data_IF_228400776185
#
_entry.id   IF_228400776185
#
_cell.length_a   1.000
_cell.length_b   1.000
_cell.length_c   1.000
_cell.angle_alpha   90.00
_cell.angle_beta   90.00
_cell.angle_gamma   90.00
#
_symmetry.space_group_name_H-M   'P 1'
#
loop_
_entity.id
_entity.type
_entity.pdbx_description
1 polymer ?
#
# COMPACT_ATOMS: atom_id res chain seq x y z
N UNK A 1 21.29 -12.26 -8.07
CA UNK A 1 20.62 -12.50 -8.99
C UNK A 1 19.42 -11.93 -9.18
N UNK A 2 18.64 -11.14 -10.16
CA UNK A 2 17.57 -10.83 -10.22
C UNK A 2 16.23 -11.78 -11.08
N UNK A 3 15.39 -12.52 -10.29
CA UNK A 3 14.83 -13.56 -10.75
C UNK A 3 13.40 -12.66 -11.43
N UNK A 4 13.18 -12.20 -12.13
CA UNK A 4 11.60 -11.90 -12.53
C UNK A 4 11.05 -10.40 -11.91
N UNK A 5 11.22 -9.49 -12.43
CA UNK A 5 10.07 -8.60 -11.85
C UNK A 5 9.12 -7.96 -12.85
N UNK A 6 8.63 -8.54 -12.79
CA UNK A 6 6.62 -7.93 -13.19
C UNK A 6 6.18 -6.57 -12.63
N UNK A 7 6.46 -5.41 -13.81
CA UNK A 7 6.49 -4.07 -13.73
C UNK A 7 4.90 -3.63 -13.28
N UNK A 8 3.40 -4.78 -13.66
CA UNK A 8 2.47 -4.77 -13.19
C UNK A 8 2.42 -5.47 -12.53
N UNK A 9 2.23 -5.55 -10.96
CA UNK A 9 1.35 -6.06 -9.93
C UNK A 9 -0.11 -6.45 -10.00
N UNK A 10 -0.99 -7.73 -10.30
CA UNK A 10 -1.60 -8.16 -10.25
C UNK A 10 -2.54 -8.10 -8.76
N UNK A 11 -3.71 -6.65 -8.82
CA UNK A 11 -4.28 -5.96 -7.53
C UNK A 11 -4.85 -7.09 -6.85
N UNK A 12 -5.71 -7.88 -7.65
CA UNK A 12 -6.70 -8.83 -7.44
C UNK A 12 -6.55 -10.16 -7.08
N UNK A 13 -4.81 -10.42 -7.05
CA UNK A 13 -4.49 -11.73 -6.73
C UNK A 13 -4.42 -12.09 -5.36
N UNK A 14 -5.17 -12.90 -4.83
CA UNK A 14 -5.05 -13.51 -3.55
C UNK A 14 -3.77 -14.99 -3.71
N UNK A 15 -3.65 -15.11 -2.57
CA UNK A 15 -2.75 -16.80 -2.53
C UNK A 15 -3.91 -17.50 -2.04
N UNK A 16 -5.32 -17.63 -2.30
CA UNK A 16 -5.99 -18.60 -2.27
C UNK A 16 -5.45 -19.77 -2.81
N UNK A 17 -5.32 -20.60 -1.60
CA UNK A 17 -5.52 -22.41 -1.66
C UNK A 17 -3.64 -22.65 -2.04
N UNK A 18 -3.28 -22.28 -2.33
CA UNK A 18 -2.08 -22.79 -2.76
C UNK A 18 -1.22 -22.94 -1.01
N UNK A 19 -1.44 -24.32 -0.42
CA UNK A 19 -0.17 -24.78 0.41
C UNK A 19 1.28 -24.47 0.41
N UNK A 20 1.66 -23.35 0.80
CA UNK A 20 2.95 -23.27 0.59
C UNK A 20 3.78 -25.11 -0.01
N UNK A 21 4.23 -24.62 -1.55
CA UNK A 21 4.34 -26.16 -2.15
C UNK A 21 5.43 -26.81 -1.26
N UNK A 22 5.15 -28.07 -0.62
CA UNK A 22 5.82 -29.00 0.01
C UNK A 22 7.44 -28.58 -0.66
N UNK A 23 8.27 -28.80 -0.45
CA UNK A 23 9.37 -28.52 -0.77
C UNK A 23 9.80 -29.89 -1.62
N UNK A 24 9.34 -29.76 -2.91
CA UNK A 24 9.30 -30.53 -3.85
C UNK A 24 10.93 -31.11 -3.81
N UNK A 25 10.91 -32.14 -3.26
CA UNK A 25 11.82 -33.51 -3.00
C UNK A 25 12.36 -33.66 -4.47
N UNK A 26 13.08 -33.02 -5.25
CA UNK A 26 13.66 -34.05 -6.80
C UNK A 26 14.29 -35.10 -6.96
N UNK A 27 13.75 -35.65 -5.87
CA UNK A 27 14.30 -37.72 -5.91
C UNK A 27 13.23 -38.36 -5.65
N UNK A 28 12.53 -38.71 -6.08
CA UNK A 28 11.75 -39.82 -5.84
C UNK A 28 12.67 -41.25 -5.24
N UNK A 29 12.73 -41.39 -4.10
CA UNK A 29 13.91 -42.48 -3.38
C UNK A 29 14.29 -42.24 -2.45
N UNK A 30 13.46 -43.38 -1.57
CA UNK A 30 13.99 -42.94 0.55
C UNK A 30 14.62 -42.55 1.00
N UNK A 31 14.08 -41.87 1.99
CA UNK A 31 15.08 -41.30 3.27
C UNK A 31 16.43 -41.69 3.46
N UNK A 32 17.14 -41.08 2.45
CA UNK A 32 18.90 -41.22 3.37
C UNK A 32 19.17 -39.98 3.95
N UNK A 33 19.90 -40.23 4.98
CA UNK A 33 20.73 -38.85 5.79
C UNK A 33 21.39 -38.13 5.02
N UNK A 34 21.27 -36.70 5.38
CA UNK A 34 23.12 -36.35 4.91
C UNK A 34 23.41 -36.62 3.24
N UNK A 35 22.97 -35.74 2.47
CA UNK A 35 23.43 -35.10 1.49
C UNK A 35 24.28 -34.15 1.73
N UNK A 36 25.84 -34.43 2.20
CA UNK A 36 26.57 -33.26 2.36
C UNK A 36 26.59 -33.02 0.68
N UNK A 37 26.14 -31.55 0.59
CA UNK A 37 26.25 -30.87 -0.57
C UNK A 37 27.95 -30.32 -0.42
N UNK A 38 28.89 -30.88 -1.27
CA UNK A 38 30.08 -30.03 -1.22
C UNK A 38 30.13 -28.49 -1.84
N UNK A 39 29.05 -28.38 -2.27
CA UNK A 39 28.74 -26.82 -3.44
C UNK A 39 27.74 -25.79 -2.39
N UNK A 40 28.03 -24.54 -1.68
CA UNK A 40 27.31 -23.56 -1.18
C UNK A 40 26.35 -23.66 -2.41
N UNK A 41 24.97 -23.55 -2.02
CA UNK A 41 23.64 -23.34 -2.99
C UNK A 41 23.72 -21.63 -3.19
N UNK A 42 23.11 -21.05 -4.53
CA UNK A 42 23.00 -19.67 -4.03
C UNK A 42 21.61 -19.74 -3.46
N UNK A 43 21.71 -18.66 -2.15
CA UNK A 43 20.57 -18.20 -1.97
C UNK A 43 19.36 -17.92 -2.64
N UNK A 44 17.76 -18.66 -2.84
CA UNK A 44 17.01 -18.25 -3.85
C UNK A 44 16.03 -17.08 -3.34
N UNK A 45 16.64 -15.81 -2.65
CA UNK A 45 15.64 -15.08 -2.28
C UNK A 45 15.18 -13.78 -3.26
N UNK A 46 14.30 -13.69 -3.26
CA UNK A 46 13.65 -12.81 -4.48
C UNK A 46 14.02 -11.24 -3.97
N UNK A 47 14.15 -10.31 -4.89
CA UNK A 47 14.29 -9.23 -4.70
C UNK A 47 12.75 -8.20 -4.02
N UNK A 48 11.80 -8.69 -4.44
CA UNK A 48 10.58 -8.85 -3.49
C UNK A 48 10.06 -9.39 -2.73
N UNK A 49 11.09 -10.25 -2.17
CA UNK A 49 10.47 -11.36 -0.84
C UNK A 49 9.89 -10.79 0.11
N UNK A 50 10.52 -9.65 0.50
CA UNK A 50 9.70 -8.99 1.76
C UNK A 50 8.40 -8.25 1.36
N UNK A 51 8.37 -7.65 0.14
CA UNK A 51 7.09 -7.01 -0.57
C UNK A 51 5.82 -8.44 0.14
N UNK A 52 6.39 -9.22 -0.71
CA UNK A 52 5.66 -10.81 -0.96
C UNK A 52 5.29 -11.31 0.54
N UNK A 53 5.53 -11.13 1.22
CA UNK A 53 5.55 -11.43 2.69
C UNK A 53 4.97 -10.16 3.85
N UNK A 54 4.90 -9.32 3.15
CA UNK A 54 3.60 -8.15 3.86
C UNK A 54 2.77 -8.36 3.39
N UNK A 55 2.48 -8.81 2.12
CA UNK A 55 1.08 -8.91 1.26
C UNK A 55 0.64 -10.32 1.72
N UNK A 56 1.18 -10.99 2.28
CA UNK A 56 1.02 -12.32 2.95
C UNK A 56 0.10 -12.45 4.27
N UNK A 57 1.18 -11.37 4.89
CA UNK A 57 0.61 -10.86 6.43
C UNK A 57 -0.69 -10.52 6.10
N UNK A 58 -0.95 -8.95 5.23
CA UNK A 58 -2.04 -8.90 4.93
C UNK A 58 -3.16 -9.95 4.87
N UNK A 59 -3.15 -10.60 3.78
CA UNK A 59 -3.71 -11.86 3.40
C UNK A 59 -4.10 -12.61 4.59
N UNK A 60 -3.23 -12.97 5.72
CA UNK A 60 -3.97 -13.89 6.79
C UNK A 60 -3.95 -13.20 7.50
N UNK A 61 -4.29 -11.90 7.57
CA UNK A 61 -5.21 -11.64 8.57
C UNK A 61 -6.31 -11.54 8.79
N UNK A 62 -7.11 -11.97 7.72
CA UNK A 62 -8.52 -11.95 7.03
C UNK A 62 -9.03 -10.41 7.02
N UNK A 63 -8.33 -9.79 6.82
CA UNK A 63 -8.69 -7.94 7.08
C UNK A 63 -7.59 -7.77 5.45
N UNK A 64 -8.93 -7.12 4.57
CA UNK A 64 -8.62 -6.46 3.31
C UNK A 64 -8.44 -5.16 3.79
N UNK A 65 -7.74 -4.29 3.99
CA UNK A 65 -8.20 -2.62 4.58
C UNK A 65 -8.32 -2.04 2.80
N UNK A 66 -9.34 -1.05 2.63
CA UNK A 66 -9.48 -0.35 1.86
C UNK A 66 -8.96 1.08 1.62
N UNK A 67 -8.56 1.18 0.82
CA UNK A 67 -7.53 2.77 0.47
C UNK A 67 -8.80 3.49 -0.48
N UNK A 68 -8.60 4.72 0.05
CA UNK A 68 -9.82 5.53 -0.98
C UNK A 68 -9.23 6.53 -1.76
N UNK A 69 -9.20 6.70 -2.81
CA UNK A 69 -8.57 7.67 -3.69
C UNK A 69 -9.33 8.66 -3.57
N UNK A 70 -9.25 9.98 -2.78
CA UNK A 70 -9.97 11.68 -2.19
C UNK A 70 -9.18 12.17 -3.79
N UNK A 71 -9.88 12.60 -4.64
CA UNK A 71 -9.28 12.84 -5.60
C UNK A 71 -9.88 14.38 -6.10
N UNK A 72 -9.14 15.59 -6.21
CA UNK A 72 -10.10 16.70 -6.18
C UNK A 72 -9.00 18.16 -6.95
N UNK A 73 -9.31 18.57 -7.64
CA UNK A 73 -8.68 20.10 -8.16
C UNK A 73 -7.88 19.52 -9.30
N UNK A 74 -6.59 19.90 -9.68
CA UNK A 74 -5.80 19.69 -11.13
C UNK A 74 -5.87 18.42 -11.86
N UNK A 75 -6.94 18.31 -12.86
CA UNK A 75 -7.43 16.95 -13.32
C UNK A 75 -5.74 16.13 -13.85
N UNK A 76 -4.66 16.42 -14.14
CA UNK A 76 -3.66 15.91 -14.79
C UNK A 76 -2.60 15.45 -13.40
N UNK A 77 -2.62 16.17 -12.21
CA UNK A 77 -2.14 16.46 -11.05
C UNK A 77 -2.71 15.22 -10.05
N UNK A 78 -4.29 15.26 -10.17
CA UNK A 78 -4.83 15.02 -9.14
C UNK A 78 -4.37 13.00 -9.78
N UNK A 79 -4.84 12.76 -10.88
CA UNK A 79 -4.71 11.33 -11.58
C UNK A 79 -3.63 10.81 -11.96
N UNK A 80 -2.39 11.58 -11.67
CA UNK A 80 -1.31 11.15 -11.21
C UNK A 80 -0.51 10.79 -9.98
N UNK A 81 -1.59 11.52 -9.06
CA UNK A 81 -1.10 11.45 -7.94
C UNK A 81 -2.20 9.64 -7.45
N UNK A 82 -3.71 9.84 -7.45
CA UNK A 82 -3.57 8.81 -7.15
C UNK A 82 -2.99 7.45 -8.32
N UNK A 83 -2.58 7.58 -8.93
CA UNK A 83 -2.01 6.70 -10.03
C UNK A 83 -0.51 6.06 -9.38
N UNK A 84 0.15 7.05 -8.92
CA UNK A 84 0.75 6.42 -8.03
C UNK A 84 0.99 5.96 -6.03
N UNK A 85 -0.25 6.34 -5.78
CA UNK A 85 -0.99 6.23 -4.47
C UNK A 85 -1.69 4.38 -4.55
N UNK A 86 -2.48 4.62 -6.01
CA UNK A 86 -2.91 2.95 -5.87
C UNK A 86 -1.72 2.04 -6.12
N UNK A 87 -0.65 2.46 -6.95
CA UNK A 87 0.37 1.65 -6.73
C UNK A 87 0.82 1.24 -5.67
N UNK A 88 1.18 2.08 -4.61
CA UNK A 88 2.19 2.05 -3.64
C UNK A 88 0.97 1.30 -2.33
N UNK A 89 0.28 1.49 -2.30
CA UNK A 89 -1.09 0.87 -1.85
C UNK A 89 -1.18 -0.13 -2.17
N UNK A 90 -1.25 -1.26 -3.22
CA UNK A 90 -1.71 -2.23 -3.58
C UNK A 90 -0.16 -3.32 -3.47
N UNK A 91 0.42 -2.61 -3.63
CA UNK A 91 1.97 -3.61 -2.87
C UNK A 91 1.86 -4.42 -1.63
N UNK A 92 1.03 -3.91 -0.86
CA UNK A 92 1.15 -4.19 0.89
C UNK A 92 -0.76 -5.42 0.38
N UNK A 93 -1.30 -5.66 -0.70
CA UNK A 93 -2.67 -6.24 -0.70
C UNK A 93 -3.93 -5.49 -0.54
N UNK A 94 -3.62 -4.60 -0.07
CA UNK A 94 -5.30 -3.07 0.19
C UNK A 94 -5.88 -3.29 -1.08
N UNK A 95 -7.21 -3.44 -0.37
CA UNK A 95 -8.72 -2.90 -1.53
C UNK A 95 -8.22 -1.18 -2.05
N UNK A 96 -7.82 -1.15 -3.42
CA UNK A 96 -7.67 0.10 -4.00
C UNK A 96 -9.14 0.60 -4.50
N UNK A 97 -9.93 1.81 -3.85
CA UNK A 97 -10.82 2.48 -4.13
C UNK A 97 -10.77 3.78 -4.89
N UNK A 98 -10.24 3.63 -6.39
CA UNK A 98 -10.32 4.75 -6.88
C UNK A 98 -11.71 5.24 -8.20
N UNK A 99 -11.01 6.52 -8.29
CA UNK A 99 -12.45 7.21 -8.78
C UNK A 99 -12.26 8.67 -9.55
N UNK A 100 -12.96 9.12 -10.37
CA UNK A 100 -13.00 10.34 -11.70
C UNK A 100 -12.81 11.42 -10.72
N UNK A 101 -12.78 11.52 -9.59
CA UNK A 101 -12.61 12.87 -8.94
C UNK A 101 -14.24 13.81 -8.15
N UNK A 102 -14.05 14.43 -7.28
CA UNK A 102 -15.02 14.81 -6.86
C UNK A 102 -15.07 17.08 -6.91
N UNK A 103 -15.85 17.24 -6.28
CA UNK A 103 -16.37 18.55 -6.50
C UNK A 103 -15.91 19.50 -4.93
N UNK A 104 -16.20 18.39 -4.22
CA UNK A 104 -16.02 19.04 -3.15
C UNK A 104 -15.04 18.23 -1.97
N UNK A 105 -14.39 18.65 -1.18
CA UNK A 105 -14.14 17.74 0.06
C UNK A 105 -15.06 17.04 1.05
N UNK A 106 -16.11 17.31 1.18
CA UNK A 106 -16.70 16.75 2.31
C UNK A 106 -17.38 15.72 1.36
N UNK A 107 -17.97 15.75 -0.35
CA UNK A 107 -18.26 14.67 -0.79
C UNK A 107 -17.82 13.68 -1.09
N UNK A 108 -15.92 14.15 -0.98
CA UNK A 108 -15.24 12.79 -1.47
C UNK A 108 -15.21 12.05 0.20
N UNK A 109 -15.50 12.65 0.98
CA UNK A 109 -15.46 12.37 2.39
C UNK A 109 -16.28 11.70 2.77
N UNK A 110 -17.47 12.14 2.35
CA UNK A 110 -18.48 11.29 2.68
C UNK A 110 -18.51 9.90 2.00
N UNK A 111 -18.16 9.71 0.75
CA UNK A 111 -17.76 8.60 -0.30
C UNK A 111 -16.94 7.50 0.68
N UNK A 112 -16.03 7.76 0.66
CA UNK A 112 -14.95 7.12 1.92
C UNK A 112 -15.41 6.66 2.92
N UNK A 113 -16.28 7.37 3.69
CA UNK A 113 -17.13 6.95 5.09
C UNK A 113 -18.15 5.96 4.68
N UNK A 114 -18.85 6.10 3.76
CA UNK A 114 -19.77 5.60 2.53
C UNK A 114 -18.84 3.87 2.19
N UNK A 115 -17.76 3.81 1.68
CA UNK A 115 -17.23 2.75 1.26
C UNK A 115 -16.68 1.93 2.60
N UNK A 116 -16.54 2.71 3.78
CA UNK A 116 -16.02 2.91 4.90
C UNK A 116 -14.30 2.27 4.92
N UNK A 117 -13.84 2.78 4.06
CA UNK A 117 -12.03 3.23 4.17
C UNK A 117 -11.67 3.03 5.27
N UNK A 118 -10.48 2.41 5.49
CA UNK A 118 -9.41 2.30 6.54
C UNK A 118 -8.71 3.35 5.64
N UNK A 119 -8.38 3.66 4.69
CA UNK A 119 -7.18 4.72 4.66
C UNK A 119 -7.89 5.59 3.60
N UNK A 120 -7.80 6.90 3.86
CA UNK A 120 -8.39 8.06 2.98
C UNK A 120 -6.44 8.96 2.20
N UNK A 121 -7.06 8.57 1.33
CA UNK A 121 -5.77 9.58 0.13
C UNK A 121 -6.03 10.31 -0.42
N UNK A 122 -5.49 12.18 -0.12
CA UNK A 122 -5.65 13.07 -0.82
C UNK A 122 -4.93 13.31 -1.54
N UNK A 123 -5.38 13.45 -3.09
CA UNK A 123 -4.79 13.26 -4.21
C UNK A 123 -5.17 14.30 -4.97
N UNK A 124 -4.47 16.00 -5.28
CA UNK A 124 -4.22 17.17 -5.98
C UNK A 124 -2.80 17.32 -5.94
N UNK A 125 -2.80 18.88 -6.83
CA UNK A 125 -1.82 19.26 -6.97
C UNK A 125 -0.72 20.07 -5.80
N UNK A 126 0.05 20.62 -5.97
CA UNK A 126 0.94 20.84 -4.66
C UNK A 126 0.89 21.78 -4.07
N UNK A 127 -0.19 22.87 -4.75
CA UNK A 127 -0.27 24.00 -4.93
C UNK A 127 -1.98 24.05 -3.72
N UNK A 128 -2.74 23.43 -4.37
CA UNK A 128 -3.92 23.05 -3.41
C UNK A 128 -4.22 22.10 -2.03
N UNK A 129 -3.03 21.22 -2.04
CA UNK A 129 -3.45 20.69 -0.78
C UNK A 129 -3.18 21.28 -0.04
N UNK A 130 -2.76 23.08 0.99
CA UNK A 130 -2.95 24.13 1.84
C UNK A 130 -4.38 24.17 1.86
N UNK A 131 -5.46 24.27 0.65
CA UNK A 131 -6.81 24.45 0.87
C UNK A 131 -7.04 23.50 1.18
N UNK A 132 -7.21 21.96 0.86
CA UNK A 132 -8.05 20.59 0.87
C UNK A 132 -7.58 19.88 2.29
N UNK A 133 -6.44 19.64 2.60
CA UNK A 133 -6.02 19.07 3.18
C UNK A 133 -6.71 18.93 4.90
N UNK A 134 -6.64 19.93 5.05
CA UNK A 134 -7.11 20.38 6.26
C UNK A 134 -8.88 20.51 6.43
N UNK A 135 -9.47 20.74 5.92
CA UNK A 135 -11.02 20.61 6.12
C UNK A 135 -11.45 18.64 5.72
N UNK A 136 -10.19 18.43 4.90
CA UNK A 136 -10.71 16.50 5.05
C UNK A 136 -9.83 15.97 6.14
N UNK A 137 -8.89 16.64 6.70
CA UNK A 137 -8.53 15.47 8.18
C UNK A 137 -9.38 15.91 8.97
N UNK A 138 -10.23 17.18 9.33
CA UNK A 138 -11.36 17.47 10.12
C UNK A 138 -12.37 16.80 9.95
N UNK A 139 -13.44 16.51 8.25
CA UNK A 139 -14.37 16.27 7.94
C UNK A 139 -14.08 14.79 8.12
N UNK A 140 -13.17 14.20 8.10
CA UNK A 140 -12.69 12.45 8.96
C UNK A 140 -12.68 12.26 9.88
N UNK A 141 -12.46 13.12 10.96
CA UNK A 141 -12.73 12.79 12.60
C UNK A 141 -12.14 11.69 12.76
N UNK A 142 -10.80 11.38 12.45
CA UNK A 142 -9.96 10.57 12.85
C UNK A 142 -10.47 8.75 12.77
N UNK A 143 -11.94 8.88 11.63
CA UNK A 143 -12.08 7.56 11.31
C UNK A 143 -11.36 6.52 10.32
N UNK A 144 -10.37 7.15 9.87
CA UNK A 144 -9.21 6.40 8.84
C UNK A 144 -8.31 7.04 8.76
N UNK A 145 -7.65 6.12 8.54
CA UNK A 145 -5.90 6.77 8.47
C UNK A 145 -5.76 7.74 7.25
N UNK A 146 -5.60 9.54 7.41
CA UNK A 146 -5.51 10.35 6.27
C UNK A 146 -4.08 10.21 5.86
N UNK A 147 -3.93 10.16 4.56
CA UNK A 147 -2.57 10.58 3.75
C UNK A 147 -2.65 11.48 3.07
N UNK A 148 -1.60 12.00 2.30
CA UNK A 148 -1.38 13.05 1.48
C UNK A 148 -0.29 12.40 0.37
N UNK A 149 -0.73 12.29 -0.73
CA UNK A 149 -0.20 12.18 -1.82
C UNK A 149 0.59 13.26 -2.17
N UNK A 150 2.26 13.30 -2.04
CA UNK A 150 3.31 13.73 -2.30
C UNK A 150 4.00 14.63 -1.21
N UNK A 151 4.42 15.67 -1.61
CA UNK A 151 5.44 16.57 -0.56
C UNK A 151 5.48 18.11 -1.16
N UNK A 152 4.34 18.74 -0.45
CA UNK A 152 4.22 20.09 -1.01
C UNK A 152 4.78 20.87 -0.43
N UNK A 153 5.01 21.81 -0.86
CA UNK A 153 5.52 23.28 0.21
C UNK A 153 5.53 23.65 1.41
N UNK A 154 4.05 23.43 1.56
CA UNK A 154 2.94 23.52 2.80
C UNK A 154 3.22 21.97 4.09
N UNK A 155 4.11 21.12 3.58
CA UNK A 155 4.24 20.09 4.57
C UNK A 155 4.62 20.52 5.69
N UNK A 156 4.99 21.47 5.89
CA UNK A 156 5.68 21.79 7.68
C UNK A 156 4.17 22.52 8.24
N UNK A 157 3.75 22.96 7.52
CA UNK A 157 1.83 23.69 7.93
C UNK A 157 0.67 22.97 8.48
N UNK A 158 1.30 21.84 7.26
CA UNK A 158 0.28 20.57 7.25
C UNK A 158 0.51 19.60 8.62
N UNK A 159 1.64 19.19 8.72
CA UNK A 159 2.10 18.79 10.05
C UNK A 159 1.65 18.99 11.26
N UNK A 160 1.70 20.61 11.29
CA UNK A 160 1.14 21.59 12.32
C UNK A 160 -0.09 21.84 12.78
N UNK A 161 -0.78 21.31 11.34
CA UNK A 161 -2.37 20.83 11.42
C UNK A 161 -2.74 19.38 11.88
N UNK A 162 -1.75 18.76 12.36
CA UNK A 162 -1.86 17.13 12.57
C UNK A 162 -2.13 15.94 11.32
N UNK A 163 -2.08 16.38 10.38
CA UNK A 163 -1.41 16.06 9.18
C UNK A 163 0.12 15.10 9.29
N UNK A 164 0.21 13.70 9.69
CA UNK A 164 1.66 12.83 10.00
C UNK A 164 1.65 12.21 8.86
N UNK A 165 1.08 11.59 7.70
CA UNK A 165 1.30 10.86 6.60
C UNK A 165 1.61 11.32 5.76
N UNK A 166 2.15 11.24 4.51
CA UNK A 166 2.64 11.72 3.36
C UNK A 166 3.35 10.26 3.03
N UNK A 167 3.08 10.52 1.07
CA UNK A 167 3.77 8.91 0.72
C UNK A 167 4.28 10.28 -0.80
N UNK A 168 5.62 9.88 -1.12
CA UNK A 168 5.77 10.18 -1.85
C UNK A 168 7.04 9.23 -2.71
N UNK A 169 7.82 10.36 -3.68
CA UNK A 169 8.65 8.96 -4.23
C UNK A 169 10.21 8.71 -3.89
N UNK A 170 10.26 9.61 -2.55
CA UNK A 170 11.39 9.19 -1.71
C UNK A 170 11.26 8.95 -0.68
N UNK A 171 9.55 8.41 -0.51
CA UNK A 171 9.36 7.25 0.84
C UNK A 171 10.33 6.09 0.56
N UNK A 172 10.47 5.38 1.83
CA UNK A 172 11.01 4.11 1.42
C UNK A 172 9.56 3.17 2.00
N UNK A 173 8.91 2.65 0.50
CA UNK A 173 7.44 1.98 0.65
C UNK A 173 7.22 0.74 1.75
N UNK A 174 8.64 -0.18 1.23
CA UNK A 174 8.57 -1.27 2.55
C UNK A 174 8.04 -1.01 3.60
N UNK A 175 8.73 0.32 4.46
CA UNK A 175 8.94 0.47 6.00
C UNK A 175 7.33 1.33 6.11
N UNK A 176 7.03 2.18 4.94
CA UNK A 176 6.15 2.75 4.86
C UNK A 176 4.68 2.13 5.22
N UNK A 177 4.30 0.86 4.52
CA UNK A 177 3.80 0.12 4.34
C UNK A 177 3.43 -0.61 5.44
N UNK A 178 4.65 -1.21 5.96
CA UNK A 178 4.61 -2.05 7.31
C UNK A 178 4.15 -1.25 8.86
N UNK A 179 4.55 -0.17 9.17
CA UNK A 179 3.89 0.99 9.75
C UNK A 179 1.96 0.99 9.26
N UNK A 180 2.06 1.43 7.89
CA UNK A 180 0.02 1.05 7.95
C UNK A 180 -0.42 -0.38 8.66
N UNK A 181 0.40 -1.17 8.37
CA UNK A 181 0.04 -2.72 8.64
C UNK A 181 -0.56 -2.51 10.05
N UNK A 182 0.71 -1.80 10.92
CA UNK A 182 0.78 -1.78 12.51
C UNK A 182 -0.30 -1.27 13.07
N UNK A 183 -0.55 0.43 12.52
CA UNK A 183 -1.67 1.21 12.56
C UNK A 183 -3.18 0.02 11.79
N UNK A 184 -3.43 -0.40 11.25
CA UNK A 184 -4.22 -1.09 11.08
C UNK A 184 -4.81 -2.01 11.86
N UNK A 185 -3.31 -3.09 12.80
CA UNK A 185 -3.39 -3.74 13.87
C UNK A 185 -3.63 -5.25 12.88
N UNK A 186 -2.67 -5.14 12.12
CA UNK A 186 -1.94 -6.36 11.27
C UNK A 186 -0.80 -6.47 11.82
N UNK A 187 -0.77 -7.54 11.89
CA UNK A 187 0.95 -8.23 12.58
C UNK A 187 1.50 -8.84 11.85
N UNK A 188 3.13 -8.57 10.88
CA UNK A 188 3.50 -9.56 10.60
C UNK A 188 3.30 -11.28 10.83
#
# INVERSE_FOLDING_TARGET
VLLGTNQYPNFNELSEGKEPAEKASCCGGEKKDSCDRPVKTLDNARMASEFEALRLSTEKSGKRPKAFMLTIGNLAMRQARAQFSCNFLACAGYEVIDNLGFQSVEEGVEEALKAKADIVVLCSSDDEYAEYAVPALKALDNRAIFIVAGAPACMDDLKAAGIENFIHVRCNVLDTLKEYNEKLGIKE
#
